data_IF_152982694876
#
_entry.id   IF_152982694876
#
_cell.length_a   1.000
_cell.length_b   1.000
_cell.length_c   1.000
_cell.angle_alpha   90.00
_cell.angle_beta   90.00
_cell.angle_gamma   90.00
#
_symmetry.space_group_name_H-M   'P 1'
#
loop_
_entity.id
_entity.type
_entity.pdbx_description
1 polymer ?
#
# COMPACT_ATOMS: atom_id res chain seq x y z
N UNK A 1 13.43 -3.42 12.39
CA UNK A 1 13.79 -4.26 11.09
C UNK A 1 13.84 -3.49 9.39
N UNK A 2 14.80 -3.11 8.81
CA UNK A 2 15.33 -2.25 7.52
C UNK A 2 14.27 -2.83 6.34
N UNK A 3 14.00 -3.92 6.45
CA UNK A 3 12.99 -4.52 5.07
C UNK A 3 11.93 -5.63 5.26
N UNK A 4 10.70 -5.66 5.32
CA UNK A 4 10.01 -6.83 5.42
C UNK A 4 10.63 -8.24 4.21
N UNK A 5 10.61 -9.00 4.58
CA UNK A 5 10.33 -10.42 3.34
C UNK A 5 9.05 -11.12 4.20
N UNK A 6 8.40 -11.51 3.01
CA UNK A 6 7.33 -12.64 3.02
C UNK A 6 7.85 -14.03 3.00
N UNK A 7 7.92 -14.85 3.93
CA UNK A 7 8.37 -15.93 3.96
C UNK A 7 7.78 -17.57 3.49
N UNK A 8 6.40 -17.45 4.23
CA UNK A 8 5.04 -17.92 3.44
C UNK A 8 4.02 -17.28 3.88
N UNK A 9 2.85 -17.78 2.97
CA UNK A 9 1.69 -17.62 2.96
C UNK A 9 0.26 -18.80 3.16
N UNK A 10 0.17 -19.17 4.52
CA UNK A 10 -0.86 -19.62 5.43
C UNK A 10 -0.38 -21.05 4.65
N UNK A 11 -1.64 -22.29 5.34
CA UNK A 11 -2.34 -21.88 6.36
C UNK A 11 -1.98 -21.73 7.79
N UNK A 12 -1.98 -21.27 8.82
CA UNK A 12 -1.41 -22.07 10.57
C UNK A 12 -2.33 -23.30 10.67
N UNK A 13 -1.43 -24.15 10.85
CA UNK A 13 -1.71 -25.03 11.18
C UNK A 13 -2.03 -25.93 12.05
N UNK A 14 -3.15 -26.94 12.47
CA UNK A 14 -3.83 -27.57 13.72
C UNK A 14 -2.61 -28.77 14.25
N UNK A 15 -2.41 -28.35 15.55
CA UNK A 15 -1.33 -29.47 15.78
C UNK A 15 -2.55 -30.44 17.18
N UNK A 16 -3.66 -30.46 17.26
CA UNK A 16 -4.74 -31.32 17.85
C UNK A 16 -5.49 -31.34 18.70
N UNK A 17 -6.27 -31.87 19.50
CA UNK A 17 -7.65 -31.63 19.55
C UNK A 17 -7.00 -31.00 21.20
N UNK A 18 -7.54 -29.70 21.68
CA UNK A 18 -7.19 -28.80 22.08
C UNK A 18 -6.71 -27.47 21.76
N UNK A 19 -7.01 -27.22 20.53
CA UNK A 19 -7.26 -25.31 19.95
C UNK A 19 -5.80 -24.70 20.33
N UNK A 20 -4.31 -24.64 19.67
CA UNK A 20 -4.36 -23.70 19.19
C UNK A 20 -3.43 -23.58 17.64
N UNK A 21 -3.34 -22.49 16.86
CA UNK A 21 -2.94 -22.19 15.86
C UNK A 21 -1.34 -22.60 15.68
N UNK A 22 -0.64 -23.09 14.69
CA UNK A 22 0.52 -23.55 15.09
C UNK A 22 1.27 -22.87 13.62
N UNK A 23 2.39 -21.89 13.60
CA UNK A 23 3.56 -22.16 12.44
C UNK A 23 4.44 -22.05 12.76
N UNK A 24 5.36 -22.61 11.45
CA UNK A 24 6.65 -22.64 11.85
C UNK A 24 7.46 -21.18 11.70
N UNK A 25 8.54 -21.37 12.27
CA UNK A 25 8.95 -20.06 12.48
C UNK A 25 10.95 -20.50 12.64
N UNK A 26 11.32 -19.65 11.23
CA UNK A 26 12.84 -19.92 11.48
C UNK A 26 13.90 -18.89 12.22
N UNK A 27 13.24 -17.62 12.32
CA UNK A 27 13.91 -16.49 13.40
C UNK A 27 12.89 -15.51 13.88
N UNK A 28 13.48 -14.20 13.84
CA UNK A 28 13.00 -13.02 14.29
C UNK A 28 11.53 -13.00 12.81
N UNK A 29 10.19 -13.03 13.16
CA UNK A 29 9.54 -13.16 11.76
C UNK A 29 8.28 -12.55 12.72
N UNK A 30 7.64 -11.81 11.60
CA UNK A 30 6.26 -11.16 11.72
C UNK A 30 5.31 -12.05 11.43
N UNK A 31 4.22 -12.10 12.25
CA UNK A 31 2.55 -13.14 11.32
C UNK A 31 1.82 -11.71 11.11
N UNK A 32 1.46 -11.66 9.88
CA UNK A 32 0.20 -10.50 9.63
C UNK A 32 -1.29 -11.42 9.02
N UNK A 33 -2.13 -10.66 9.66
CA UNK A 33 -3.30 -11.49 9.52
C UNK A 33 -4.36 -10.24 9.15
N UNK A 34 -5.37 -10.29 8.11
CA UNK A 34 -5.94 -9.30 7.11
C UNK A 34 -6.98 -10.29 7.29
N UNK A 35 -8.67 -9.57 8.03
CA UNK A 35 -9.55 -10.49 7.96
C UNK A 35 -10.76 -9.30 7.52
N UNK A 36 -12.02 -10.07 6.86
CA UNK A 36 -13.04 -8.96 7.10
C UNK A 36 -13.65 -8.90 8.45
N UNK A 37 -14.36 -7.75 8.41
CA UNK A 37 -15.27 -6.96 9.30
C UNK A 37 -16.39 -6.33 8.88
N UNK A 38 -16.95 -6.33 10.34
CA UNK A 38 -18.12 -5.00 9.51
C UNK A 38 -18.30 -3.89 9.23
N UNK A 39 -16.79 -3.16 9.19
CA UNK A 39 -16.44 -1.90 8.60
C UNK A 39 -15.18 -2.14 7.42
N UNK A 40 -15.49 -3.07 6.91
CA UNK A 40 -14.43 -3.38 5.87
C UNK A 40 -13.62 -4.54 6.20
N UNK A 41 -12.12 -4.12 5.84
CA UNK A 41 -11.05 -4.98 6.09
C UNK A 41 -10.24 -4.44 7.49
N UNK A 42 -9.81 -5.16 8.25
CA UNK A 42 -8.72 -5.49 9.63
C UNK A 42 -7.25 -5.87 9.00
N UNK A 43 -6.60 -5.59 9.46
CA UNK A 43 -4.89 -5.92 9.19
C UNK A 43 -4.21 -6.06 10.73
N UNK A 44 -3.48 -7.07 11.11
CA UNK A 44 -2.81 -6.60 12.35
C UNK A 44 -1.55 -7.56 11.74
N UNK A 45 -0.84 -6.68 12.01
CA UNK A 45 1.08 -7.33 12.04
C UNK A 45 1.61 -6.99 13.32
N UNK A 46 1.93 -8.60 13.63
CA UNK A 46 2.68 -9.24 15.35
C UNK A 46 4.37 -9.89 15.14
N UNK A 47 4.60 -9.29 15.87
CA UNK A 47 6.24 -9.81 16.22
C UNK A 47 6.41 -10.94 16.76
N UNK A 48 6.50 -12.07 16.42
CA UNK A 48 6.88 -13.42 17.24
C UNK A 48 8.27 -13.40 17.61
N UNK A 49 7.88 -13.77 19.33
CA UNK A 49 9.07 -13.55 20.31
C UNK A 49 10.16 -14.74 19.69
N UNK A 50 9.73 -15.66 18.58
CA UNK A 50 10.70 -16.56 18.33
C UNK A 50 9.62 -18.22 18.75
N UNK A 51 10.75 -19.28 18.67
CA UNK A 51 9.55 -20.90 19.06
C UNK A 51 8.92 -20.98 20.43
N UNK A 52 8.03 -21.01 21.17
CA UNK A 52 7.30 -21.54 21.88
C UNK A 52 5.82 -21.54 21.44
N UNK A 53 5.00 -21.66 23.01
CA UNK A 53 3.67 -21.30 22.77
C UNK A 53 3.36 -19.78 23.64
N UNK A 54 2.57 -19.52 22.56
CA UNK A 54 2.11 -18.28 23.27
C UNK A 54 0.72 -17.94 23.11
N UNK A 55 0.37 -16.56 24.03
CA UNK A 55 -1.37 -16.39 23.58
C UNK A 55 -1.01 -14.79 22.62
N UNK A 56 -2.01 -15.30 21.77
CA UNK A 56 -1.48 -14.65 20.71
C UNK A 56 -1.64 -13.16 20.61
N UNK A 57 -2.96 -12.63 21.28
CA UNK A 57 -3.76 -10.97 21.83
C UNK A 57 -2.61 -10.40 22.26
N UNK A 58 -1.72 -11.44 23.28
CA UNK A 58 -1.07 -10.80 24.36
C UNK A 58 0.34 -10.35 23.40
N UNK A 59 1.02 -11.45 22.48
CA UNK A 59 1.90 -11.11 21.65
C UNK A 59 1.61 -9.72 20.62
N UNK A 60 0.34 -10.07 19.94
CA UNK A 60 -0.10 -8.78 19.38
C UNK A 60 -0.33 -7.25 19.87
N UNK A 61 -0.91 -7.35 20.99
CA UNK A 61 -0.63 -5.90 22.05
C UNK A 61 0.44 -5.64 22.09
N UNK A 62 1.49 -6.36 22.70
CA UNK A 62 2.33 -5.64 22.92
C UNK A 62 3.53 -5.14 21.67
N UNK A 63 3.64 -5.69 20.23
CA UNK A 63 3.83 -5.38 18.81
C UNK A 63 3.00 -4.01 18.77
N UNK A 64 2.12 -3.92 19.34
CA UNK A 64 1.05 -2.95 18.62
C UNK A 64 1.12 -1.43 19.07
N UNK A 65 1.51 -1.45 20.89
CA UNK A 65 1.82 -0.76 21.60
C UNK A 65 3.46 -0.31 21.70
N UNK A 66 4.37 -1.18 21.14
CA UNK A 66 5.59 -0.65 20.43
C UNK A 66 5.57 0.15 19.82
N UNK A 67 4.69 -0.13 18.34
CA UNK A 67 4.40 0.32 16.82
C UNK A 67 3.92 1.99 17.40
N UNK A 68 3.12 2.00 18.18
CA UNK A 68 2.44 3.09 18.55
C UNK A 68 3.30 4.20 19.42
N UNK A 69 4.11 3.92 19.85
CA UNK A 69 5.23 4.14 21.16
C UNK A 69 6.17 4.87 20.07
N UNK A 70 6.47 4.17 19.33
CA UNK A 70 7.59 4.29 18.62
C UNK A 70 6.98 5.73 17.63
N UNK A 71 5.60 5.55 16.44
CA UNK A 71 5.38 6.70 15.86
C UNK A 71 5.21 7.82 17.08
N UNK A 72 4.44 8.06 18.23
CA UNK A 72 4.81 8.74 19.28
C UNK A 72 5.49 9.69 19.55
N UNK A 73 6.60 8.73 19.48
CA UNK A 73 8.23 9.41 19.86
C UNK A 73 8.68 10.46 18.87
N UNK A 74 8.65 10.01 17.19
CA UNK A 74 8.83 10.59 15.91
C UNK A 74 7.98 11.42 16.04
N UNK A 75 7.04 11.61 16.24
CA UNK A 75 5.98 12.40 15.82
C UNK A 75 5.69 13.75 16.81
N UNK A 76 6.63 14.36 17.27
CA UNK A 76 6.59 14.91 18.79
C UNK A 76 5.39 16.25 18.58
N UNK A 77 4.42 16.30 17.85
CA UNK A 77 3.16 17.33 17.50
C UNK A 77 1.90 16.52 17.68
N UNK A 78 2.25 15.29 17.86
CA UNK A 78 1.05 14.25 17.83
C UNK A 78 0.91 13.90 19.29
N UNK A 79 0.28 14.61 19.84
CA UNK A 79 -0.29 14.31 21.79
C UNK A 79 -1.38 14.07 21.86
N UNK A 80 -1.58 12.80 22.24
CA UNK A 80 -2.49 12.19 23.16
C UNK A 80 -3.32 12.91 23.66
N UNK A 81 -4.32 13.63 23.88
CA UNK A 81 -4.67 14.23 25.22
C UNK A 81 -5.02 13.20 26.02
N UNK A 82 -4.73 13.34 26.88
CA UNK A 82 -5.20 12.64 28.28
C UNK A 82 -6.75 11.90 28.67
N UNK A 83 -7.47 13.23 28.24
CA UNK A 83 -8.85 13.08 27.59
C UNK A 83 -8.91 11.71 26.87
N UNK A 84 -8.67 11.28 25.19
CA UNK A 84 -8.93 10.42 24.45
C UNK A 84 -8.09 9.34 24.85
N UNK A 85 -7.03 9.21 25.52
CA UNK A 85 -6.32 8.18 25.98
C UNK A 85 -7.47 7.69 27.19
N UNK A 86 -7.77 8.26 27.92
CA UNK A 86 -8.38 7.66 29.01
C UNK A 86 -9.85 7.50 28.48
N UNK A 87 -10.06 8.33 27.99
CA UNK A 87 -11.60 7.66 27.07
C UNK A 87 -11.45 6.23 26.30
N UNK A 88 -10.30 6.20 25.68
CA UNK A 88 -10.20 4.74 25.12
C UNK A 88 -10.49 3.65 26.49
N UNK A 89 -9.61 4.08 26.89
CA UNK A 89 -9.13 3.41 28.84
C UNK A 89 -10.39 3.32 29.56
N UNK A 90 -11.10 3.99 29.32
CA UNK A 90 -12.75 4.01 29.98
C UNK A 90 -13.67 3.47 29.01
N UNK A 91 -13.53 3.42 28.22
CA UNK A 91 -14.81 2.40 26.94
C UNK A 91 -14.20 0.95 27.36
N UNK A 92 -13.28 0.59 26.97
CA UNK A 92 -12.09 -0.70 27.09
C UNK A 92 -12.26 -1.36 28.90
N UNK A 93 -12.77 -0.27 29.83
CA UNK A 93 -13.06 -0.73 31.06
C UNK A 93 -14.42 -0.68 30.99
N UNK A 94 -15.24 -0.19 30.46
CA UNK A 94 -16.79 0.11 31.11
C UNK A 94 -18.04 -1.14 29.75
N UNK A 95 -17.16 -1.70 29.12
CA UNK A 95 -17.90 -2.55 28.05
C UNK A 95 -17.32 -3.74 28.81
N UNK A 96 -17.29 -4.07 29.09
CA UNK A 96 -16.73 -5.53 30.19
C UNK A 96 -18.22 -6.19 31.21
N UNK A 97 -18.90 -6.89 30.37
CA UNK A 97 -19.33 -8.08 31.00
C UNK A 97 -19.23 -9.46 30.59
N UNK A 98 -19.16 -10.05 31.37
CA UNK A 98 -18.87 -11.60 30.56
C UNK A 98 -20.69 -12.38 29.73
N UNK A 99 -20.61 -12.70 29.09
CA UNK A 99 -21.04 -13.71 28.21
C UNK A 99 -21.07 -14.85 28.23
N UNK A 100 -21.63 -15.86 29.41
CA UNK A 100 -20.75 -17.69 29.88
C UNK A 100 -20.04 -18.22 29.04
N UNK A 101 -18.93 -18.46 29.69
CA UNK A 101 -17.82 -19.69 29.11
C UNK A 101 -16.49 -19.69 29.79
N UNK A 102 -15.86 -20.77 30.05
CA UNK A 102 -14.48 -20.26 30.98
C UNK A 102 -13.06 -20.57 30.00
N UNK A 103 -12.47 -19.16 29.43
CA UNK A 103 -11.59 -19.15 29.05
C UNK A 103 -10.92 -18.52 30.71
N UNK A 104 -9.35 -18.74 30.74
CA UNK A 104 -8.57 -18.51 32.03
C UNK A 104 -8.80 -17.03 32.17
N UNK A 105 -8.38 -16.80 33.78
CA UNK A 105 -8.10 -14.73 33.34
C UNK A 105 -7.26 -14.64 32.72
N UNK A 106 -6.01 -15.27 32.51
CA UNK A 106 -5.10 -14.96 31.66
C UNK A 106 -5.27 -14.49 30.35
N UNK A 107 -6.00 -15.42 29.64
CA UNK A 107 -6.80 -15.55 28.10
C UNK A 107 -7.54 -14.20 28.05
N UNK A 108 -8.31 -13.90 29.14
CA UNK A 108 -9.15 -12.67 28.80
C UNK A 108 -8.30 -11.20 28.93
N UNK A 109 -7.80 -11.43 29.78
CA UNK A 109 -6.91 -10.46 30.04
C UNK A 109 -5.96 -9.86 28.73
N UNK A 110 -5.37 -10.97 27.63
CA UNK A 110 -4.71 -10.86 26.97
C UNK A 110 -5.45 -10.31 25.48
N UNK A 111 -6.36 -10.57 25.61
CA UNK A 111 -7.76 -10.15 24.61
C UNK A 111 -8.23 -8.70 24.95
N UNK A 112 -8.12 -8.56 25.70
CA UNK A 112 -8.64 -6.72 26.43
C UNK A 112 -7.09 -6.01 26.30
N UNK A 113 -5.95 -6.43 26.45
CA UNK A 113 -5.23 -5.60 26.20
C UNK A 113 -5.23 -5.86 24.57
N UNK A 114 -5.23 -6.40 23.81
CA UNK A 114 -5.45 -6.28 21.87
C UNK A 114 -6.07 -5.53 21.79
N UNK A 115 -7.56 -5.22 22.07
CA UNK A 115 -8.52 -4.50 21.92
C UNK A 115 -8.02 -2.86 22.23
N UNK A 116 -7.53 -2.93 23.21
CA UNK A 116 -7.02 -1.33 23.92
C UNK A 116 -5.88 -1.08 22.59
N UNK A 117 -5.02 -1.86 22.31
CA UNK A 117 -3.97 -1.56 21.56
C UNK A 117 -4.54 -0.82 19.84
N UNK A 118 -5.14 -2.04 19.82
CA UNK A 118 -6.18 -1.83 18.06
C UNK A 118 -7.22 -0.46 18.37
N UNK A 119 -7.55 -0.20 19.03
CA UNK A 119 -8.51 0.81 19.59
C UNK A 119 -6.57 2.11 19.71
N UNK A 120 -6.05 2.02 19.73
CA UNK A 120 -4.99 3.13 20.16
C UNK A 120 -4.40 3.51 18.72
N UNK A 121 -4.41 2.38 17.79
CA UNK A 121 -4.26 2.53 16.60
C UNK A 121 -5.20 3.83 16.03
N UNK A 122 -6.18 3.06 16.17
CA UNK A 122 -7.36 3.71 15.45
C UNK A 122 -7.34 5.36 15.80
N UNK A 123 -7.01 5.56 17.36
CA UNK A 123 -6.78 6.41 17.75
C UNK A 123 -5.87 7.75 17.25
N UNK A 124 -4.74 6.96 16.85
CA UNK A 124 -3.47 7.81 15.99
C UNK A 124 -4.12 8.11 14.74
N UNK A 125 -5.16 7.57 14.21
CA UNK A 125 -5.59 8.00 12.82
C UNK A 125 -5.83 9.40 12.71
N UNK A 126 -7.29 9.30 13.82
CA UNK A 126 -8.23 10.13 14.54
C UNK A 126 -7.20 11.45 15.26
N UNK A 127 -6.09 11.61 15.61
CA UNK A 127 -5.27 12.26 15.99
C UNK A 127 -4.72 12.83 15.17
N UNK A 128 -4.17 12.48 14.11
CA UNK A 128 -3.62 12.60 12.71
C UNK A 128 -3.89 13.51 12.00
N UNK A 129 -4.50 14.75 12.29
CA UNK A 129 -4.40 15.79 11.95
C UNK A 129 -3.30 16.83 12.02
N UNK A 130 -2.12 16.13 12.33
CA UNK A 130 -0.68 17.10 12.57
C UNK A 130 -0.39 17.15 11.31
N UNK A 131 -0.46 18.17 10.92
CA UNK A 131 0.13 18.59 10.18
C UNK A 131 1.05 18.31 8.78
N UNK A 132 -0.19 18.16 7.56
CA UNK A 132 0.09 18.11 6.20
C UNK A 132 1.21 18.82 5.99
N UNK A 133 2.24 17.94 5.55
CA UNK A 133 3.44 18.49 5.52
C UNK A 133 3.39 19.06 4.14
N UNK A 134 4.06 20.36 4.05
CA UNK A 134 3.81 21.06 3.19
C UNK A 134 4.16 20.72 1.88
N UNK A 135 4.45 19.52 1.38
CA UNK A 135 5.19 18.83 0.52
C UNK A 135 3.91 17.89 0.04
N UNK A 136 3.01 17.36 0.63
CA UNK A 136 2.46 16.42 -0.03
C UNK A 136 1.69 16.54 -1.15
N UNK A 137 1.69 15.66 -2.12
CA UNK A 137 0.71 16.19 -3.94
C UNK A 137 -0.49 15.34 -3.72
N UNK A 138 -1.35 16.19 -4.03
CA UNK A 138 -2.93 15.62 -4.10
C UNK A 138 -3.12 15.52 -5.93
N UNK A 139 -3.78 14.43 -6.33
CA UNK A 139 -4.19 13.96 -7.26
C UNK A 139 -5.45 13.03 -7.39
N UNK A 140 -5.74 12.97 -8.53
CA UNK A 140 -6.93 11.55 -9.23
C UNK A 140 -6.35 11.19 -9.99
N UNK A 141 -6.84 9.93 -10.36
CA UNK A 141 -6.80 9.00 -11.75
C UNK A 141 -7.86 9.06 -12.58
N UNK A 142 -7.78 9.45 -13.66
CA UNK A 142 -8.30 9.43 -14.70
C UNK A 142 -8.62 8.39 -15.52
N UNK A 143 -9.28 7.93 -15.80
CA UNK A 143 -9.59 5.98 -16.68
C UNK A 143 -10.24 6.50 -17.57
N UNK A 144 -11.22 7.65 -18.18
CA UNK A 144 -11.72 7.77 -19.21
C UNK A 144 -11.55 9.15 -19.84
N UNK A 145 -11.10 9.05 -20.78
CA UNK A 145 -11.20 10.58 -21.63
C UNK A 145 -12.09 11.05 -21.85
N UNK A 146 -13.31 10.77 -21.65
CA UNK A 146 -14.47 11.59 -22.10
C UNK A 146 -14.88 12.27 -21.07
N UNK A 147 -13.99 12.29 -19.46
CA UNK A 147 -14.85 12.94 -18.64
C UNK A 147 -13.79 13.70 -17.93
N UNK A 148 -12.41 13.85 -19.07
CA UNK A 148 -11.11 14.28 -18.48
C UNK A 148 -11.33 15.73 -18.55
N UNK A 149 -12.08 16.92 -19.06
CA UNK A 149 -11.85 18.11 -18.96
C UNK A 149 -12.60 18.23 -17.81
N UNK A 150 -14.33 17.57 -17.72
CA UNK A 150 -14.38 18.12 -16.43
C UNK A 150 -13.71 18.25 -14.81
N UNK A 151 -13.37 16.42 -14.85
CA UNK A 151 -12.37 16.36 -13.85
C UNK A 151 -11.77 17.10 -13.42
N UNK A 152 -10.25 17.87 -14.73
CA UNK A 152 -9.52 18.75 -14.50
C UNK A 152 -10.09 19.98 -14.01
N UNK A 153 -11.00 20.32 -14.60
CA UNK A 153 -11.34 21.74 -13.94
C UNK A 153 -12.00 21.42 -12.62
N UNK A 154 -12.51 20.83 -12.34
CA UNK A 154 -13.21 20.15 -11.16
C UNK A 154 -11.63 20.20 -10.24
N UNK A 155 -10.90 19.38 -10.31
CA UNK A 155 -9.30 19.30 -9.65
C UNK A 155 -8.81 20.83 -9.28
N UNK A 156 -8.78 21.47 -10.17
CA UNK A 156 -8.40 22.90 -10.19
C UNK A 156 -8.90 23.72 -9.30
N UNK A 157 -10.43 23.63 -9.15
CA UNK A 157 -11.27 24.14 -8.07
C UNK A 157 -10.88 23.89 -6.98
N UNK A 158 -10.52 22.65 -6.58
CA UNK A 158 -10.37 21.50 -5.53
C UNK A 158 -8.76 22.29 -4.86
N UNK A 159 -8.05 22.18 -5.61
CA UNK A 159 -6.75 22.18 -5.30
C UNK A 159 -5.89 23.30 -6.56
N UNK A 160 -6.25 24.77 -6.26
CA UNK A 160 -5.83 25.75 -6.88
C UNK A 160 -4.03 25.71 -7.29
N UNK A 161 -3.40 25.06 -6.31
CA UNK A 161 -1.88 24.71 -6.82
C UNK A 161 -1.52 23.34 -6.81
N UNK A 162 -0.30 22.78 -7.12
CA UNK A 162 0.08 22.02 -6.80
C UNK A 162 -0.80 20.17 -7.35
N UNK A 163 -1.46 20.51 -7.96
CA UNK A 163 -2.49 19.04 -7.99
C UNK A 163 -1.56 18.64 -9.73
N UNK A 164 -2.13 16.96 -9.09
CA UNK A 164 -1.72 16.37 -10.30
C UNK A 164 -2.79 15.34 -10.57
N UNK A 165 -2.66 14.70 -11.78
CA UNK A 165 -3.48 13.84 -12.14
C UNK A 165 -3.17 12.54 -13.15
N UNK A 166 -3.22 11.22 -12.68
CA UNK A 166 -3.13 9.87 -13.37
C UNK A 166 -3.77 9.70 -14.66
N UNK A 167 -3.32 9.57 -15.94
CA UNK A 167 -4.13 9.39 -17.08
C UNK A 167 -3.19 7.98 -17.20
N UNK A 168 -4.77 7.37 -17.63
CA UNK A 168 -4.84 6.00 -18.31
C UNK A 168 -4.98 5.64 -19.33
N UNK A 169 -4.39 5.42 -20.07
CA UNK A 169 -4.14 4.85 -21.88
C UNK A 169 -4.77 3.55 -22.13
N UNK A 170 -5.69 4.27 -22.08
CA UNK A 170 -6.56 2.85 -23.27
C UNK A 170 -6.09 2.69 -24.56
N UNK A 171 -5.58 1.21 -25.00
CA UNK A 171 -5.55 0.60 -26.09
C UNK A 171 -5.87 1.15 -27.45
N UNK A 172 -7.38 1.24 -27.07
CA UNK A 172 -8.67 1.95 -28.44
C UNK A 172 -8.61 2.92 -28.45
N UNK A 173 -7.78 4.00 -27.34
CA UNK A 173 -7.90 5.31 -27.98
C UNK A 173 -7.13 5.97 -28.56
N UNK A 174 -7.21 6.95 -29.50
CA UNK A 174 -6.05 7.65 -30.25
C UNK A 174 -5.42 8.52 -28.90
N UNK A 175 -4.21 8.19 -29.61
CA UNK A 175 -3.33 8.85 -28.48
C UNK A 175 -2.88 10.72 -28.50
N UNK A 176 -3.45 11.11 -29.74
CA UNK A 176 -3.44 12.36 -30.03
C UNK A 176 -5.06 13.37 -29.13
N UNK A 177 -6.38 12.03 -28.34
CA UNK A 177 -7.19 13.11 -27.32
C UNK A 177 -6.12 12.95 -25.80
N UNK A 178 -5.00 11.88 -25.56
CA UNK A 178 -4.51 12.12 -24.64
C UNK A 178 -3.45 13.40 -24.61
N UNK A 179 -2.99 13.63 -26.00
CA UNK A 179 -2.24 14.69 -26.15
C UNK A 179 -2.68 16.17 -25.68
N UNK A 180 -4.15 15.95 -26.01
CA UNK A 180 -4.93 17.17 -25.84
C UNK A 180 -5.36 17.65 -24.49
N UNK A 181 -5.80 16.27 -23.55
CA UNK A 181 -5.73 16.59 -22.07
C UNK A 181 -4.25 16.54 -21.76
N UNK A 182 -3.16 16.27 -22.00
CA UNK A 182 -2.30 16.95 -21.06
C UNK A 182 -1.83 18.52 -21.41
N UNK A 183 -1.94 18.81 -22.60
CA UNK A 183 -2.47 20.28 -22.46
C UNK A 183 -2.99 21.06 -22.03
N UNK A 184 -4.42 20.75 -21.97
CA UNK A 184 -5.49 21.02 -21.27
C UNK A 184 -5.08 21.33 -19.29
N UNK A 185 -4.58 19.85 -19.13
CA UNK A 185 -4.24 19.95 -17.93
C UNK A 185 -2.83 20.84 -17.03
N UNK A 186 -2.27 21.00 -17.79
CA UNK A 186 -1.09 22.09 -18.07
C UNK A 186 -1.93 23.73 -18.00
N UNK A 187 -2.49 23.78 -18.92
CA UNK A 187 -3.20 24.84 -18.99
C UNK A 187 -3.92 25.67 -17.59
N UNK A 188 -4.12 24.71 -16.87
CA UNK A 188 -4.81 24.80 -15.32
C UNK A 188 -3.56 24.72 -14.26
N UNK A 189 -2.23 24.56 -14.83
CA UNK A 189 -1.60 24.06 -14.13
C UNK A 189 -1.25 22.89 -12.91
N UNK A 190 -1.61 21.90 -13.56
CA UNK A 190 -1.79 20.53 -13.09
C UNK A 190 -0.63 19.62 -13.63
N UNK A 191 -0.05 18.95 -13.14
CA UNK A 191 1.25 18.05 -13.66
C UNK A 191 0.35 17.14 -13.50
N UNK A 192 1.11 15.89 -15.06
CA UNK A 192 0.49 14.58 -15.64
C UNK A 192 1.43 13.46 -15.42
N UNK A 193 0.84 12.69 -14.57
CA UNK A 193 1.83 11.21 -14.58
C UNK A 193 0.69 10.51 -16.22
N UNK A 194 1.21 9.64 -16.40
CA UNK A 194 0.70 9.09 -17.13
C UNK A 194 1.14 7.20 -16.62
N UNK A 195 0.31 7.13 -17.26
CA UNK A 195 0.35 5.15 -17.25
C UNK A 195 0.28 4.74 -18.37
N UNK A 196 1.53 3.86 -18.54
CA UNK A 196 1.71 3.17 -19.55
C UNK A 196 1.38 2.17 -20.29
N UNK A 197 0.90 1.28 -19.61
CA UNK A 197 0.19 0.10 -19.44
C UNK A 197 -0.76 -0.02 -17.88
N UNK A 198 -1.90 -0.28 -18.40
CA UNK A 198 -3.15 -0.83 -16.93
C UNK A 198 -2.10 -2.50 -16.88
N UNK A 199 -2.28 -2.92 -15.90
CA UNK A 199 -2.12 -4.48 -15.30
C UNK A 199 -2.85 -5.16 -15.83
N UNK A 200 -4.58 -4.66 -16.18
CA UNK A 200 -5.29 -5.70 -16.68
C UNK A 200 -4.95 -6.00 -17.92
N UNK A 201 -4.64 -5.22 -18.61
CA UNK A 201 -4.34 -5.26 -20.19
C UNK A 201 -2.69 -5.72 -20.42
N UNK A 202 -1.68 -5.78 -19.16
CA UNK A 202 -0.52 -6.44 -19.69
C UNK A 202 -0.38 -7.77 -19.65
N UNK A 203 -1.59 -8.85 -19.15
CA UNK A 203 -1.56 -10.03 -19.21
C UNK A 203 -1.81 -10.63 -20.63
N UNK A 204 -2.29 -10.01 -21.52
CA UNK A 204 -2.85 -10.08 -22.83
C UNK A 204 -1.40 -9.41 -23.82
N UNK A 205 -0.44 -8.80 -23.35
CA UNK A 205 0.66 -8.64 -23.90
C UNK A 205 1.72 -9.39 -23.97
N UNK A 206 2.58 -9.86 -24.84
CA UNK A 206 3.97 -10.36 -25.08
C UNK A 206 4.88 -9.09 -24.46
N UNK A 207 5.71 -9.84 -24.37
CA UNK A 207 7.38 -8.55 -24.45
C UNK A 207 7.41 -7.76 -25.90
N UNK A 208 7.01 -8.33 -27.29
CA UNK A 208 7.43 -7.27 -28.37
C UNK A 208 6.03 -6.16 -28.59
N UNK A 209 4.64 -6.38 -28.13
CA UNK A 209 3.66 -5.91 -28.31
C UNK A 209 3.45 -4.70 -26.61
N UNK A 210 4.30 -5.28 -25.76
CA UNK A 210 4.56 -4.32 -24.96
C UNK A 210 5.86 -3.32 -24.93
N UNK A 211 6.56 -3.47 -25.57
CA UNK A 211 7.44 -3.01 -26.12
C UNK A 211 6.88 -1.50 -27.08
N UNK A 212 6.35 -2.10 -28.29
CA UNK A 212 5.57 -1.30 -29.10
C UNK A 212 4.48 -0.01 -28.86
N UNK A 213 4.04 -0.89 -27.69
CA UNK A 213 2.86 0.35 -27.11
C UNK A 213 3.68 1.13 -25.98
N UNK A 214 4.79 0.74 -25.31
CA UNK A 214 5.37 1.96 -24.77
C UNK A 214 6.22 2.97 -25.60
N UNK A 215 7.02 2.37 -26.51
CA UNK A 215 7.70 3.29 -27.29
C UNK A 215 6.93 4.51 -28.19
N UNK A 216 5.80 3.89 -28.83
CA UNK A 216 4.43 4.65 -29.25
C UNK A 216 3.90 5.61 -28.40
N UNK A 217 3.64 5.16 -26.96
CA UNK A 217 3.38 6.05 -26.28
C UNK A 217 3.89 7.40 -25.64
N UNK A 218 5.88 6.90 -25.12
CA UNK A 218 6.63 7.56 -25.08
C UNK A 218 6.96 9.10 -26.13
N UNK A 219 7.00 8.03 -27.27
CA UNK A 219 7.50 9.34 -28.85
C UNK A 219 6.40 10.03 -28.98
N UNK A 220 5.23 9.77 -28.66
CA UNK A 220 3.79 10.91 -29.15
C UNK A 220 3.53 11.35 -28.15
N UNK A 221 3.25 11.38 -27.04
CA UNK A 221 3.10 11.94 -25.75
C UNK A 221 4.10 13.03 -25.21
N UNK A 222 4.15 14.21 -25.59
CA UNK A 222 5.28 15.18 -25.20
C UNK A 222 4.70 15.98 -23.83
N UNK A 223 5.35 16.86 -23.42
CA UNK A 223 5.15 17.30 -22.02
C UNK A 223 3.97 16.46 -20.94
N UNK A 224 5.14 15.27 -20.73
CA UNK A 224 4.31 14.47 -19.38
C UNK A 224 5.28 14.63 -18.78
N UNK A 225 5.09 14.75 -17.04
CA UNK A 225 5.71 15.31 -16.24
C UNK A 225 6.09 13.61 -15.22
N UNK A 226 5.68 12.54 -15.96
CA UNK A 226 5.82 11.36 -15.43
C UNK A 226 5.68 10.57 -15.99
N UNK A 227 5.84 9.25 -15.72
CA UNK A 227 4.88 7.91 -16.56
C UNK A 227 5.42 6.74 -15.58
N UNK A 228 4.20 6.42 -15.07
CA UNK A 228 4.14 5.00 -14.46
C UNK A 228 4.69 4.10 -15.62
N UNK A 229 5.84 3.50 -15.03
CA UNK A 229 6.57 2.88 -15.87
C UNK A 229 5.85 0.99 -15.56
N UNK A 230 5.32 0.65 -14.68
CA UNK A 230 4.48 -0.49 -13.93
C UNK A 230 3.72 -0.52 -13.46
N UNK A 231 2.57 -0.45 -13.54
CA UNK A 231 1.38 -0.77 -12.53
C UNK A 231 1.39 -2.30 -11.62
N UNK A 232 0.73 -2.21 -10.69
CA UNK A 232 0.75 -3.27 -9.47
C UNK A 232 1.59 -4.11 -10.63
N UNK A 233 2.90 -4.21 -10.39
CA UNK A 233 3.94 -5.37 -11.39
C UNK A 233 3.95 -6.66 -10.70
N UNK A 234 3.50 -6.40 -9.23
CA UNK A 234 3.84 -7.84 -8.58
C UNK A 234 2.62 -8.97 -8.54
N UNK A 235 1.78 -8.64 -9.02
CA UNK A 235 0.15 -8.97 -9.04
C UNK A 235 0.81 -10.75 -9.72
N UNK A 236 0.26 -11.96 -9.79
CA UNK A 236 -0.05 -13.08 -10.73
C UNK A 236 -0.54 -12.92 -12.20
N UNK A 237 -1.46 -11.52 -11.83
CA UNK A 237 -2.67 -11.78 -13.37
C UNK A 237 -1.59 -11.15 -14.54
N UNK A 238 -0.48 -10.88 -14.32
CA UNK A 238 0.33 -9.72 -14.96
C UNK A 238 0.86 -10.55 -16.78
N UNK A 239 0.67 -12.09 -16.32
CA UNK A 239 1.20 -13.06 -17.31
C UNK A 239 2.83 -13.09 -17.34
N UNK A 240 3.60 -13.28 -18.30
CA UNK A 240 4.64 -13.39 -18.81
C UNK A 240 6.08 -12.25 -18.63
N UNK A 241 7.27 -12.41 -18.71
CA UNK A 241 8.04 -11.40 -18.67
C UNK A 241 7.81 -9.92 -18.16
N UNK A 242 7.27 -9.87 -16.87
CA UNK A 242 6.95 -8.43 -16.05
C UNK A 242 8.30 -7.97 -15.84
N UNK A 243 9.12 -8.71 -15.61
CA UNK A 243 10.42 -7.65 -14.51
C UNK A 243 11.02 -7.05 -16.14
N UNK A 244 11.14 -7.78 -17.28
CA UNK A 244 11.70 -7.37 -18.32
C UNK A 244 11.00 -6.81 -19.21
N UNK A 245 9.75 -6.37 -18.82
CA UNK A 245 8.61 -5.56 -19.89
C UNK A 245 8.52 -4.51 -18.73
N UNK A 246 9.33 -4.43 -17.44
CA UNK A 246 9.27 -2.63 -16.61
C UNK A 246 10.81 -2.37 -17.46
N UNK A 247 11.90 -3.21 -17.37
CA UNK A 247 13.26 -2.90 -17.18
C UNK A 247 13.16 -2.14 -18.69
N UNK A 248 13.03 -2.81 -19.85
CA UNK A 248 12.69 -2.27 -20.86
C UNK A 248 11.62 -0.44 -20.64
N UNK A 249 10.78 -0.41 -20.03
CA UNK A 249 9.98 1.26 -19.90
C UNK A 249 10.78 2.12 -19.21
N UNK A 250 11.69 1.68 -18.07
CA UNK A 250 12.92 2.22 -17.77
C UNK A 250 13.39 2.72 -18.36
N UNK A 251 14.21 1.73 -19.31
CA UNK A 251 15.36 2.21 -20.55
C UNK A 251 14.47 2.83 -21.28
N UNK A 252 13.50 2.69 -21.80
CA UNK A 252 12.82 3.59 -22.87
C UNK A 252 12.32 4.61 -22.47
N UNK A 253 11.73 5.16 -21.36
CA UNK A 253 11.40 6.54 -21.10
C UNK A 253 12.47 7.54 -20.68
N UNK A 254 13.71 6.81 -20.34
CA UNK A 254 15.16 7.58 -19.47
C UNK A 254 15.64 8.07 -21.21
N UNK A 255 15.83 7.13 -21.65
CA UNK A 255 16.34 6.99 -23.29
C UNK A 255 15.65 8.31 -23.92
N UNK A 256 14.38 8.38 -23.84
CA UNK A 256 13.19 9.39 -24.69
C UNK A 256 12.61 10.37 -24.05
N UNK A 257 12.78 10.87 -23.29
CA UNK A 257 11.78 12.00 -22.07
C UNK A 257 12.97 12.28 -21.04
N UNK A 258 12.47 13.27 -20.87
CA UNK A 258 13.26 14.02 -19.73
C UNK A 258 11.88 13.77 -18.28
N UNK A 259 11.26 13.34 -18.45
CA UNK A 259 10.30 12.62 -17.68
C UNK A 259 10.26 12.13 -16.24
N UNK A 260 9.69 12.12 -14.85
CA UNK A 260 10.40 11.13 -14.09
C UNK A 260 9.48 10.05 -13.89
N UNK A 261 10.18 8.82 -13.65
CA UNK A 261 9.49 7.62 -13.42
C UNK A 261 9.01 7.44 -12.00
N UNK A 262 7.42 6.66 -12.46
CA UNK A 262 7.35 5.59 -11.09
C UNK A 262 7.24 4.23 -11.25
N UNK A 263 7.25 3.41 -10.29
CA UNK A 263 7.12 2.02 -10.26
C UNK A 263 6.20 2.07 -9.18
N UNK A 264 4.86 1.04 -9.53
CA UNK A 264 3.92 0.97 -8.86
C UNK A 264 3.68 -0.50 -8.47
N UNK A 265 3.83 -0.90 -6.85
CA UNK A 265 3.42 -2.25 -6.41
C UNK A 265 2.15 -2.10 -5.87
N UNK A 266 1.33 -3.06 -6.00
CA UNK A 266 0.16 -3.97 -5.06
C UNK A 266 0.08 -3.91 -3.62
N UNK A 267 -0.21 -3.68 -2.77
CA UNK A 267 -0.24 -3.69 -1.63
C UNK A 267 -1.38 -4.63 -1.29
N UNK A 268 -1.04 -6.10 -0.83
CA UNK A 268 -2.17 -7.21 -0.48
C UNK A 268 -1.17 -7.91 0.42
N UNK A 269 -1.64 -8.06 1.80
CA UNK A 269 -1.35 -9.04 2.77
C UNK A 269 -1.85 -9.97 2.72
N UNK A 270 -1.31 -11.19 2.93
CA UNK A 270 -1.83 -13.08 3.22
C UNK A 270 -2.58 -13.47 1.46
N UNK A 271 -2.16 -12.40 0.74
CA UNK A 271 -2.77 -13.25 -0.99
C UNK A 271 -2.03 -13.51 -1.99
N UNK A 272 -2.23 -14.48 -3.32
CA UNK A 272 -1.55 -14.69 -3.92
C UNK A 272 -0.57 -15.69 -3.44
N UNK A 273 0.58 -15.65 -3.80
CA UNK A 273 1.88 -16.08 -3.02
C UNK A 273 3.31 -15.38 -2.67
N UNK A 274 4.45 -15.68 -2.04
CA UNK A 274 5.34 -14.88 -1.21
C UNK A 274 6.27 -14.61 -2.33
N UNK A 275 6.40 -15.05 -3.44
CA UNK A 275 7.01 -14.74 -4.61
C UNK A 275 6.31 -13.09 -5.21
N UNK A 276 4.87 -13.01 -4.83
CA UNK A 276 4.43 -11.90 -5.38
C UNK A 276 4.39 -10.92 -4.53
N UNK A 277 4.68 -11.12 -3.32
CA UNK A 277 4.65 -10.22 -2.64
C UNK A 277 5.65 -9.34 -3.03
N UNK A 278 4.89 -7.75 -2.18
CA UNK A 278 5.43 -6.28 -2.99
C UNK A 278 7.65 -6.69 -2.44
N UNK A 279 7.71 -7.00 -1.47
CA UNK A 279 8.98 -6.94 -1.01
C UNK A 279 10.01 -8.34 -1.48
N UNK A 280 9.40 -8.93 -2.09
CA UNK A 280 10.15 -11.17 -2.67
C UNK A 280 9.83 -10.24 -3.96
N UNK A 281 8.85 -9.80 -4.20
CA UNK A 281 8.55 -9.40 -6.11
C UNK A 281 9.70 -8.32 -5.94
N UNK A 282 9.57 -7.37 -5.74
CA UNK A 282 10.81 -6.02 -5.94
C UNK A 282 11.99 -6.65 -6.18
N UNK A 283 12.99 -7.10 -4.71
CA UNK A 283 13.61 -7.67 -4.51
C UNK A 283 14.51 -8.63 -5.56
N UNK A 284 13.43 -9.80 -5.89
CA UNK A 284 13.63 -10.26 -6.75
C UNK A 284 14.01 -9.70 -8.09
N UNK A 285 13.24 -9.08 -8.18
CA UNK A 285 12.93 -8.81 -9.81
C UNK A 285 13.41 -7.12 -10.87
N UNK A 286 13.64 -6.43 -9.69
CA UNK A 286 14.53 -5.07 -9.77
C UNK A 286 15.81 -4.85 -9.65
N UNK A 287 16.51 -4.62 -10.09
CA UNK A 287 18.30 -4.31 -10.34
C UNK A 287 18.28 -3.08 -9.54
N UNK A 288 19.26 -3.33 -8.80
CA UNK A 288 20.08 -2.03 -8.72
C UNK A 288 20.18 -1.06 -9.76
N UNK A 289 20.26 -1.52 -10.94
CA UNK A 289 20.58 -0.83 -12.16
C UNK A 289 19.57 -0.26 -12.95
N UNK A 290 18.25 -1.03 -12.58
CA UNK A 290 16.75 -0.72 -13.03
C UNK A 290 16.55 0.42 -12.29
N UNK A 291 16.52 0.10 -10.82
CA UNK A 291 16.25 0.81 -9.77
C UNK A 291 16.88 2.50 -9.78
N UNK A 292 18.36 2.77 -10.40
CA UNK A 292 18.71 3.79 -10.53
C UNK A 292 17.80 4.91 -11.54
N UNK A 293 17.13 3.83 -12.66
CA UNK A 293 15.98 4.69 -13.27
C UNK A 293 14.93 4.89 -13.04
N UNK A 294 14.36 4.41 -11.69
CA UNK A 294 13.21 5.02 -11.11
C UNK A 294 12.89 6.14 -10.48
N UNK A 295 12.54 7.38 -10.48
CA UNK A 295 12.40 8.59 -9.32
C UNK A 295 11.66 8.02 -8.15
N UNK A 296 10.41 7.39 -8.17
CA UNK A 296 9.62 7.08 -7.36
C UNK A 296 8.79 5.93 -7.20
N UNK A 297 8.73 5.38 -5.59
CA UNK A 297 8.02 3.67 -5.54
C UNK A 297 6.71 4.35 -5.18
N UNK A 298 5.83 3.75 -5.98
CA UNK A 298 4.43 4.17 -5.79
C UNK A 298 3.60 2.57 -5.09
N UNK A 299 2.75 2.77 -3.77
CA UNK A 299 1.59 1.80 -3.71
C UNK A 299 0.60 2.04 -3.76
N UNK A 300 0.09 1.04 -4.15
CA UNK A 300 -1.53 1.13 -5.05
C UNK A 300 -2.15 -0.08 -3.43
N UNK A 301 -3.19 1.00 -3.28
CA UNK A 301 -3.70 0.29 -1.98
C UNK A 301 -5.29 0.29 -1.69
N UNK A 302 -5.74 -0.75 -1.79
CA UNK A 302 -7.30 -0.59 -1.38
C UNK A 302 -7.70 -0.53 -0.02
N UNK A 303 -7.65 0.50 0.59
CA UNK A 303 -7.94 0.46 1.87
C UNK A 303 -9.27 -0.62 2.25
N UNK A 304 -10.38 -0.53 1.25
CA UNK A 304 -11.29 -1.28 1.82
C UNK A 304 -11.11 -2.89 1.99
N UNK A 305 -10.02 -3.48 1.51
CA UNK A 305 -9.66 -4.60 1.16
C UNK A 305 -8.28 -5.16 2.28
N UNK A 306 -7.24 -3.99 2.00
CA UNK A 306 -6.07 -4.12 2.56
C UNK A 306 -5.39 -3.20 3.49
N UNK A 307 -6.46 -2.57 4.30
CA UNK A 307 -5.36 -1.34 5.38
C UNK A 307 -4.72 -1.47 5.89
N UNK A 308 -3.58 -0.17 5.67
CA UNK A 308 -1.97 -0.79 6.52
C UNK A 308 -1.78 -0.44 7.84
N UNK A 309 -3.00 0.09 8.20
CA UNK A 309 -2.72 0.39 10.17
C UNK A 309 -1.74 1.25 10.38
N UNK A 310 -1.42 1.20 11.47
CA UNK A 310 0.35 1.89 11.73
C UNK A 310 0.94 0.35 11.38
N UNK A 311 1.06 -0.34 10.44
CA UNK A 311 2.31 -1.08 9.49
C UNK A 311 2.70 -0.30 8.64
N UNK A 312 2.14 1.01 7.82
CA UNK A 312 1.99 1.82 7.18
C UNK A 312 3.29 2.43 7.23
N UNK A 313 3.76 2.76 8.72
CA UNK A 313 5.16 2.74 9.20
C UNK A 313 6.24 1.87 9.19
N UNK A 314 6.04 0.92 9.34
CA UNK A 314 7.05 -0.14 9.30
C UNK A 314 7.41 -0.38 8.14
N UNK A 315 6.64 -0.40 7.17
CA UNK A 315 6.90 -0.24 5.53
C UNK A 315 7.59 0.86 4.58
N UNK A 316 7.40 2.11 5.75
CA UNK A 316 7.92 3.33 4.66
C UNK A 316 9.15 3.79 5.09
N UNK A 317 9.54 3.01 6.91
CA UNK A 317 11.07 3.42 7.29
C UNK A 317 12.21 3.03 6.93
#
# INVERSE_FOLDING_TARGET
PKTLEVEDLGPLYNQGIGVSAALDVTGYESLSLAWPSDLGYSNLICDLPGAGQYNFDQVCSLSLLRDVSEILSEHKGMTLTLGQASTFNSIASQLLKPAGGSFNQNQLQAAMDLDVSVTSDAGLYQISTVGLANNYRYGLTIDSPAIAITTLRSLKSIYPTGARVRLVIDPGTPLSRYQSIINFAHSLGISVMVELVDSQYMASMNLANYEARVSQIVTTLRNVDSYEIGNEVNGNWLGTNVAAKVAYAISFVRSHSSATTLLTLYWQLGEDTASNSIFNWFATNITNSELSGVNDIGISLYPQEAPMGTAFHRILD
#
